data_IF_214319768694
#
_entry.id   IF_214319768694
#
_cell.length_a   1.000
_cell.length_b   1.000
_cell.length_c   1.000
_cell.angle_alpha   90.00
_cell.angle_beta   90.00
_cell.angle_gamma   90.00
#
_symmetry.space_group_name_H-M   'P 1'
#
loop_
_entity.id
_entity.type
_entity.pdbx_description
1 polymer ?
#
# COMPACT_ATOMS: atom_id res chain seq x y z
N UNK A 1 -8.53 20.11 38.60
CA UNK A 1 -9.79 19.87 38.01
C UNK A 1 -9.84 19.36 36.93
N UNK A 2 -8.82 18.84 36.12
CA UNK A 2 -8.95 17.70 34.99
C UNK A 2 -8.85 16.20 35.11
N UNK A 3 -9.10 15.84 36.29
CA UNK A 3 -9.32 14.20 36.44
C UNK A 3 -10.84 13.83 36.70
N UNK A 4 -11.40 14.81 36.66
CA UNK A 4 -13.16 14.64 36.28
C UNK A 4 -13.69 14.56 35.24
N UNK A 5 -12.99 14.63 34.23
CA UNK A 5 -13.51 14.71 32.92
C UNK A 5 -13.76 13.39 31.96
N UNK A 6 -11.95 13.01 32.64
CA UNK A 6 -11.77 11.71 31.82
C UNK A 6 -12.38 10.36 32.60
N UNK A 7 -13.09 10.64 34.13
CA UNK A 7 -13.69 9.25 34.52
C UNK A 7 -15.14 9.83 33.85
N UNK A 8 -15.84 10.67 34.04
CA UNK A 8 -17.28 10.84 33.69
C UNK A 8 -17.05 10.26 31.83
N UNK A 9 -16.46 10.31 30.95
CA UNK A 9 -16.30 10.17 29.63
C UNK A 9 -16.20 8.43 29.82
N UNK A 10 -15.51 8.06 30.74
CA UNK A 10 -15.39 6.35 30.99
C UNK A 10 -16.15 5.83 31.21
N UNK A 11 -17.30 5.95 32.28
CA UNK A 11 -18.91 6.09 32.73
C UNK A 11 -19.67 5.77 31.24
N UNK A 12 -19.67 6.61 30.35
CA UNK A 12 -20.42 7.05 29.40
C UNK A 12 -20.04 5.96 28.72
N UNK A 13 -18.42 5.76 27.92
CA UNK A 13 -18.50 4.65 27.25
C UNK A 13 -18.62 3.54 27.72
N UNK A 14 -18.42 2.96 28.99
CA UNK A 14 -18.38 1.53 29.67
C UNK A 14 -20.08 0.67 29.75
N UNK A 15 -20.78 2.12 29.61
CA UNK A 15 -22.08 1.28 29.86
C UNK A 15 -23.12 0.88 28.64
N UNK A 16 -21.94 0.68 27.36
CA UNK A 16 -22.49 0.52 26.46
C UNK A 16 -21.63 -0.32 25.32
N UNK A 17 -21.20 -1.44 26.45
CA UNK A 17 -20.47 -2.07 25.53
C UNK A 17 -20.93 -3.25 24.72
N UNK A 18 -21.16 -2.79 23.35
CA UNK A 18 -21.39 -3.69 22.52
C UNK A 18 -20.13 -4.44 21.71
N UNK A 19 -20.48 -5.83 21.08
CA UNK A 19 -19.22 -6.39 20.40
C UNK A 19 -18.58 -5.68 19.11
N UNK A 20 -19.64 -4.66 19.01
CA UNK A 20 -19.17 -3.68 17.59
C UNK A 20 -18.25 -2.35 18.46
N UNK A 21 -18.13 -2.55 19.53
CA UNK A 21 -16.73 -1.59 19.98
C UNK A 21 -15.64 -1.91 20.17
N UNK A 22 -15.72 -3.09 20.65
CA UNK A 22 -14.02 -3.63 20.57
C UNK A 22 -13.88 -4.25 18.99
N UNK A 23 -14.42 -4.25 17.68
CA UNK A 23 -14.19 -4.32 16.45
C UNK A 23 -13.87 -2.93 15.98
N UNK A 24 -13.95 -1.76 16.48
CA UNK A 24 -13.65 -0.44 15.91
C UNK A 24 -12.62 0.23 16.76
N UNK A 25 -12.55 -0.34 18.01
CA UNK A 25 -11.11 -0.09 18.83
C UNK A 25 -9.64 -0.50 18.25
N UNK A 26 -9.66 -2.08 17.21
CA UNK A 26 -9.19 -2.51 16.26
C UNK A 26 -8.82 -1.26 15.12
N UNK A 27 -9.53 -0.44 14.55
CA UNK A 27 -9.37 0.35 13.66
C UNK A 27 -8.65 1.83 13.91
N UNK A 28 -8.75 1.92 15.39
CA UNK A 28 -8.29 2.83 16.14
C UNK A 28 -6.91 2.82 16.50
N UNK A 29 -5.94 1.73 15.95
CA UNK A 29 -4.60 1.28 16.91
C UNK A 29 -3.29 2.26 16.65
N UNK A 30 -3.83 3.43 16.25
CA UNK A 30 -2.81 3.94 15.40
C UNK A 30 -2.77 5.74 15.79
N UNK A 31 -4.55 6.13 16.45
CA UNK A 31 -4.45 7.06 16.59
C UNK A 31 -3.84 7.48 17.65
N UNK A 32 -3.18 8.52 18.19
CA UNK A 32 -2.98 9.71 19.26
C UNK A 32 -4.17 10.07 20.19
N UNK A 33 -3.72 10.26 21.41
CA UNK A 33 -4.82 10.81 21.96
C UNK A 33 -5.75 12.14 22.08
N UNK A 34 -4.94 12.94 20.84
CA UNK A 34 -5.57 13.79 20.29
C UNK A 34 -6.43 13.70 19.17
N UNK A 35 -6.25 12.70 18.42
CA UNK A 35 -6.82 12.65 17.27
C UNK A 35 -8.08 11.71 17.62
N UNK A 36 -7.99 11.01 18.75
CA UNK A 36 -9.28 10.21 19.74
C UNK A 36 -9.77 11.49 20.33
N UNK A 37 -9.68 12.10 20.72
CA UNK A 37 -10.25 13.27 20.89
C UNK A 37 -10.85 13.86 20.07
N UNK A 38 -10.41 13.79 19.02
CA UNK A 38 -10.79 14.63 17.51
C UNK A 38 -11.86 13.76 16.98
N UNK A 39 -11.93 12.10 16.95
CA UNK A 39 -13.28 11.48 16.04
C UNK A 39 -14.09 11.71 17.56
N UNK A 40 -13.95 11.50 18.87
CA UNK A 40 -14.98 11.89 19.33
C UNK A 40 -15.84 13.10 19.11
N UNK A 41 -15.32 14.29 19.09
CA UNK A 41 -15.65 15.98 18.83
C UNK A 41 -16.38 15.66 17.78
N UNK A 42 -15.90 15.20 16.30
CA UNK A 42 -16.80 15.04 14.80
C UNK A 42 -17.46 13.85 14.76
N UNK A 43 -17.42 12.83 16.17
CA UNK A 43 -18.98 11.74 16.12
C UNK A 43 -19.85 12.66 16.60
N UNK A 44 -19.58 13.44 17.63
CA UNK A 44 -20.37 15.01 18.29
C UNK A 44 -21.15 15.44 17.01
N UNK A 45 -20.56 15.69 16.24
CA UNK A 45 -20.47 16.98 15.19
C UNK A 45 -21.62 16.25 13.87
N UNK A 46 -21.53 15.28 13.85
CA UNK A 46 -22.44 14.26 13.12
C UNK A 46 -23.69 14.40 13.45
N UNK A 47 -23.52 13.65 14.89
CA UNK A 47 -25.23 13.40 16.06
C UNK A 47 -26.05 15.09 15.75
N UNK A 48 -24.80 16.44 16.26
CA UNK A 48 -25.89 16.97 16.25
C UNK A 48 -26.34 17.74 14.77
N UNK A 49 -25.55 17.55 13.69
CA UNK A 49 -25.97 17.55 12.12
C UNK A 49 -27.41 16.79 11.65
N UNK A 50 -27.38 15.65 12.40
CA UNK A 50 -28.64 15.02 12.04
C UNK A 50 -29.98 15.31 12.67
N UNK A 51 -29.72 15.94 14.17
CA UNK A 51 -30.94 16.53 14.24
C UNK A 51 -30.93 18.26 14.06
N UNK A 52 -30.56 18.77 13.06
CA UNK A 52 -30.79 20.00 12.50
C UNK A 52 -31.40 19.29 11.00
N UNK A 53 -32.42 19.95 11.13
CA UNK A 53 -33.20 19.89 9.85
C UNK A 53 -33.17 21.17 8.98
N UNK A 54 -32.98 20.97 8.02
CA UNK A 54 -32.38 21.80 6.74
C UNK A 54 -33.41 23.02 6.39
N UNK A 55 -35.02 22.56 6.67
CA UNK A 55 -36.01 23.63 6.48
C UNK A 55 -36.48 24.19 7.56
N UNK A 56 -35.54 24.25 8.70
CA UNK A 56 -36.17 25.29 9.77
C UNK A 56 -35.21 24.98 10.90
N UNK A 57 -33.87 25.88 10.79
CA UNK A 57 -33.37 26.49 11.37
C UNK A 57 -33.20 27.29 13.19
N UNK A 58 -34.41 27.54 13.30
CA UNK A 58 -34.98 27.73 14.87
C UNK A 58 -35.97 26.75 15.75
N UNK A 59 -36.06 25.92 15.13
CA UNK A 59 -36.52 25.35 16.26
C UNK A 59 -35.01 24.89 17.37
N UNK A 60 -35.83 24.44 18.80
CA UNK A 60 -35.11 24.39 20.11
C UNK A 60 -34.15 22.97 19.59
N UNK A 61 -33.01 22.76 19.75
CA UNK A 61 -32.72 21.32 19.78
C UNK A 61 -33.03 20.60 20.93
N UNK A 62 -33.90 19.32 21.18
CA UNK A 62 -33.85 18.87 22.43
C UNK A 62 -32.78 18.28 22.73
N UNK A 63 -31.62 19.01 23.94
CA UNK A 63 -30.72 18.45 23.88
C UNK A 63 -30.49 17.22 24.28
N UNK A 64 -31.40 16.59 25.47
CA UNK A 64 -31.93 14.93 26.04
C UNK A 64 -32.47 14.08 24.45
N UNK A 65 -32.12 14.12 23.65
CA UNK A 65 -32.73 13.32 22.76
C UNK A 65 -31.18 13.02 21.70
N UNK A 66 -30.26 13.87 22.29
CA UNK A 66 -29.33 13.81 21.25
C UNK A 66 -28.17 12.53 21.34
N UNK A 67 -28.18 11.76 21.27
CA UNK A 67 -27.25 10.49 21.27
C UNK A 67 -26.65 10.08 19.98
N UNK A 68 -25.67 10.28 20.53
CA UNK A 68 -23.78 10.10 19.94
C UNK A 68 -24.47 8.41 18.88
N UNK A 69 -24.71 8.16 17.34
CA UNK A 69 -24.63 6.61 17.52
C UNK A 69 -23.11 6.24 16.96
N UNK A 70 -23.46 5.26 16.34
CA UNK A 70 -21.85 4.20 15.82
C UNK A 70 -21.89 4.51 14.50
N UNK A 71 -22.78 5.41 13.61
CA UNK A 71 -22.85 5.55 12.37
C UNK A 71 -22.17 6.92 12.52
N UNK A 72 -22.17 8.01 13.59
CA UNK A 72 -21.61 9.07 13.56
C UNK A 72 -20.16 9.06 13.78
N UNK A 73 -19.40 8.07 14.43
CA UNK A 73 -17.79 7.27 14.78
C UNK A 73 -17.78 7.32 13.55
N UNK A 74 -18.71 5.97 12.95
CA UNK A 74 -17.75 5.88 11.45
C UNK A 74 -17.66 7.03 10.57
N UNK A 75 -18.33 7.99 10.71
CA UNK A 75 -17.84 9.01 9.86
C UNK A 75 -17.14 9.59 10.13
N UNK A 76 -16.56 9.86 11.35
CA UNK A 76 -16.03 10.47 12.30
C UNK A 76 -14.55 10.04 12.01
N UNK A 77 -14.31 9.05 11.76
CA UNK A 77 -13.26 8.14 11.56
C UNK A 77 -12.98 7.66 10.05
N UNK A 78 -13.96 8.58 9.46
CA UNK A 78 -13.50 8.50 7.83
C UNK A 78 -12.91 10.65 7.40
N UNK A 79 -13.31 11.40 7.88
CA UNK A 79 -13.20 12.21 8.73
C UNK A 79 -11.60 12.51 9.05
N UNK A 80 -10.81 11.94 10.25
CA UNK A 80 -9.79 12.50 10.92
C UNK A 80 -9.17 10.77 10.88
N UNK A 81 -8.37 10.92 9.98
CA UNK A 81 -7.24 10.03 9.69
C UNK A 81 -6.02 10.29 10.45
N UNK A 82 -5.56 8.98 10.89
CA UNK A 82 -4.07 9.08 12.38
C UNK A 82 -2.68 9.70 11.57
N UNK A 83 -2.57 10.68 11.85
CA UNK A 83 -1.21 11.04 10.65
C UNK A 83 0.60 9.89 11.26
N UNK A 84 0.15 9.04 12.45
CA UNK A 84 1.03 8.31 12.88
C UNK A 84 0.64 6.73 12.56
N UNK A 85 1.41 5.81 11.76
CA UNK A 85 0.60 4.29 11.49
C UNK A 85 0.32 4.74 9.87
N UNK A 86 0.52 3.56 9.53
CA UNK A 86 -0.25 3.74 8.13
C UNK A 86 -1.00 4.50 7.62
N UNK A 87 -0.92 5.97 6.33
CA UNK A 87 -1.69 6.30 5.58
C UNK A 87 -2.29 4.73 4.72
N UNK A 88 -3.49 3.88 4.83
CA UNK A 88 -3.74 2.65 4.11
C UNK A 88 -3.73 3.34 2.66
N UNK A 89 -4.00 4.50 3.01
CA UNK A 89 -4.27 5.01 1.47
C UNK A 89 -3.15 4.82 0.95
N UNK A 90 -1.55 5.44 1.13
CA UNK A 90 -0.80 5.55 0.36
C UNK A 90 -0.47 4.08 -0.46
N UNK A 91 -0.24 2.98 0.38
CA UNK A 91 -0.60 1.44 0.12
C UNK A 91 -1.92 0.90 -0.36
N UNK A 92 -2.61 1.62 -0.23
CA UNK A 92 -3.67 1.05 -1.23
C UNK A 92 -4.02 1.53 -2.63
N UNK A 93 -3.10 3.03 -3.16
CA UNK A 93 -2.85 3.28 -4.45
C UNK A 93 -1.70 2.80 -5.44
N UNK A 94 -0.91 2.24 -4.52
CA UNK A 94 -0.06 0.98 -4.73
C UNK A 94 -0.86 -0.41 -5.64
N UNK A 95 -2.02 -0.71 -5.20
CA UNK A 95 -2.83 -1.90 -5.41
C UNK A 95 -4.30 -1.14 -6.32
N UNK A 96 -4.47 -0.40 -6.97
CA UNK A 96 -5.36 0.35 -7.40
C UNK A 96 -6.43 -0.71 -8.51
N UNK A 97 -5.70 -1.79 -8.29
CA UNK A 97 -6.60 -3.21 -8.77
C UNK A 97 -7.10 -4.24 -7.76
N UNK A 98 -6.27 -4.35 -6.48
CA UNK A 98 -6.02 -5.05 -5.70
C UNK A 98 -5.22 -5.81 -6.12
N UNK A 99 -5.00 -7.25 -5.40
CA UNK A 99 -3.94 -8.39 -6.07
C UNK A 99 -5.20 -9.17 -6.59
N UNK A 100 -3.97 -9.21 -8.14
CA UNK A 100 -4.90 -10.63 -8.81
C UNK A 100 -3.98 -11.47 -8.82
N UNK A 101 -4.66 -13.43 -8.95
CA UNK A 101 -3.73 -14.26 -8.84
C UNK A 101 -3.19 -14.34 -9.71
N UNK A 102 -1.75 -13.73 -10.18
CA UNK A 102 -0.51 -14.05 -10.80
C UNK A 102 0.01 -15.46 -11.03
N UNK A 103 -0.43 -16.23 -10.72
CA UNK A 103 -0.08 -17.36 -10.93
C UNK A 103 0.81 -18.28 -9.67
N UNK A 104 1.23 -19.43 -9.36
CA UNK A 104 1.93 -20.04 -8.55
C UNK A 104 3.28 -19.35 -8.05
N UNK A 105 4.01 -18.56 -8.89
CA UNK A 105 5.26 -17.75 -8.55
C UNK A 105 4.84 -16.79 -7.96
N UNK A 106 4.23 -16.07 -8.31
CA UNK A 106 3.54 -14.45 -7.12
C UNK A 106 2.85 -14.87 -6.04
N UNK A 107 2.27 -15.98 -6.07
CA UNK A 107 1.81 -16.42 -5.04
C UNK A 107 2.67 -17.21 -3.98
N UNK A 108 3.70 -17.80 -4.61
CA UNK A 108 4.91 -17.88 -3.73
C UNK A 108 5.37 -17.21 -3.02
N UNK A 109 6.26 -16.01 -4.00
CA UNK A 109 6.86 -14.71 -3.30
C UNK A 109 6.00 -14.36 -2.19
N UNK A 110 4.97 -14.03 -2.56
CA UNK A 110 4.21 -13.77 -1.01
C UNK A 110 3.58 -14.30 0.02
N UNK A 111 3.84 -15.32 -0.24
CA UNK A 111 4.00 -16.69 0.90
C UNK A 111 4.78 -16.08 2.17
N UNK A 112 6.48 -16.53 1.09
CA UNK A 112 7.52 -16.28 1.49
C UNK A 112 7.76 -15.21 2.01
N UNK A 113 7.29 -14.05 1.61
CA UNK A 113 7.44 -12.67 2.25
C UNK A 113 6.59 -12.68 3.56
N UNK A 114 5.22 -13.22 3.89
CA UNK A 114 4.01 -13.09 4.91
C UNK A 114 5.40 -13.42 6.17
N UNK A 115 5.68 -15.21 5.61
CA UNK A 115 6.62 -15.64 6.70
C UNK A 115 7.39 -14.88 7.05
N UNK A 116 8.42 -13.81 6.58
CA UNK A 116 9.49 -12.82 7.20
C UNK A 116 8.99 -12.09 8.18
N UNK A 117 7.24 -11.89 7.61
CA UNK A 117 6.27 -11.16 9.16
C UNK A 117 6.04 -12.02 10.44
N UNK A 118 5.61 -12.84 9.92
CA UNK A 118 5.59 -13.79 10.93
C UNK A 118 7.25 -14.25 12.01
N UNK A 119 8.15 -14.06 11.17
CA UNK A 119 9.66 -13.99 11.81
C UNK A 119 9.55 -13.19 12.46
N UNK A 120 9.56 -11.55 12.34
CA UNK A 120 9.55 -10.50 13.16
C UNK A 120 8.46 -10.50 14.07
N UNK A 121 7.39 -10.86 14.51
CA UNK A 121 6.54 -10.94 14.97
C UNK A 121 6.73 -12.20 16.27
N UNK A 122 7.65 -13.45 15.69
CA UNK A 122 7.43 -14.59 16.87
C UNK A 122 9.03 -14.49 17.31
N UNK A 123 10.08 -14.57 16.52
CA UNK A 123 11.44 -14.54 16.67
C UNK A 123 12.13 -13.22 17.67
N UNK A 124 13.02 -13.73 18.44
CA UNK A 124 13.54 -12.82 19.77
C UNK A 124 15.13 -13.04 19.26
N UNK A 125 15.46 -13.60 18.69
CA UNK A 125 16.99 -13.05 17.77
C UNK A 125 17.08 -12.65 16.09
N UNK A 126 15.87 -12.21 15.94
CA UNK A 126 16.18 -11.51 14.18
C UNK A 126 15.38 -10.20 14.72
N UNK A 127 15.78 -8.99 15.35
CA UNK A 127 14.82 -7.88 15.82
C UNK A 127 14.45 -6.80 14.31
N UNK A 128 15.93 -7.27 13.23
CA UNK A 128 15.77 -6.59 11.44
C UNK A 128 15.98 -7.64 10.97
N UNK A 129 14.54 -7.73 9.96
CA UNK A 129 14.73 -8.80 9.06
C UNK A 129 14.61 -7.74 7.46
N UNK A 130 15.29 -8.06 6.76
CA UNK A 130 15.48 -7.43 5.17
C UNK A 130 14.87 -7.86 3.95
N UNK A 131 14.10 -7.71 3.19
CA UNK A 131 13.93 -8.52 2.14
C UNK A 131 14.24 -7.57 0.84
N UNK A 132 14.72 -8.27 -0.14
CA UNK A 132 14.75 -6.99 -1.52
C UNK A 132 13.78 -7.99 -2.30
N UNK A 133 12.93 -7.53 -2.98
CA UNK A 133 12.03 -7.77 -4.33
C UNK A 133 13.10 -6.99 -5.34
N UNK A 134 13.22 -7.97 -6.23
CA UNK A 134 14.09 -7.62 -7.49
C UNK A 134 12.70 -8.33 -8.87
N UNK A 135 13.54 -7.63 -9.98
CA UNK A 135 13.03 -7.97 -10.95
C UNK A 135 12.53 -7.38 -11.93
N UNK A 136 11.95 -7.60 -13.39
CA UNK A 136 11.68 -6.70 -13.91
C UNK A 136 10.50 -6.00 -13.92
N UNK A 137 10.62 -4.53 -14.55
CA UNK A 137 9.89 -3.18 -14.61
C UNK A 137 8.33 -3.45 -14.32
N UNK A 138 7.49 -3.05 -14.05
CA UNK A 138 6.17 -3.50 -13.98
C UNK A 138 5.69 -4.72 -13.71
N UNK A 139 6.66 -5.67 -13.08
CA UNK A 139 5.74 -7.05 -13.00
C UNK A 139 5.47 -7.34 -11.16
N UNK A 140 5.23 -5.60 -10.64
CA UNK A 140 4.00 -5.66 -9.31
C UNK A 140 4.91 -6.05 -8.19
N UNK A 141 6.12 -5.57 -7.89
CA UNK A 141 6.81 -6.05 -6.99
C UNK A 141 6.10 -4.87 -5.63
N UNK A 142 6.60 -3.25 -5.99
CA UNK A 142 5.51 -2.24 -5.30
C UNK A 142 4.09 -2.83 -4.79
N UNK A 143 3.31 -3.59 -5.31
CA UNK A 143 1.93 -3.42 -5.13
C UNK A 143 2.01 -4.92 -4.45
N UNK A 144 3.06 -6.07 -4.27
CA UNK A 144 3.29 -6.97 -3.80
C UNK A 144 4.19 -6.57 -2.38
N UNK A 145 4.85 -5.40 -2.10
CA UNK A 145 5.40 -5.22 -0.90
C UNK A 145 4.48 -4.39 -0.02
N UNK A 146 3.63 -3.71 -0.95
CA UNK A 146 2.40 -2.80 -0.15
C UNK A 146 1.22 -3.94 0.44
N UNK A 147 0.79 -4.84 -0.44
CA UNK A 147 0.17 -6.04 -0.16
C UNK A 147 0.81 -6.87 1.30
N UNK A 148 2.18 -6.97 1.44
CA UNK A 148 2.32 -8.18 2.30
C UNK A 148 2.22 -6.81 3.42
N UNK A 149 2.69 -5.45 3.65
CA UNK A 149 2.30 -4.32 4.50
C UNK A 149 1.42 -4.44 4.91
N UNK A 150 -0.16 -4.53 4.29
CA UNK A 150 -1.42 -4.40 4.40
C UNK A 150 -2.06 -5.64 5.31
N UNK A 151 -1.54 -6.89 4.85
CA UNK A 151 -1.58 -8.36 5.43
C UNK A 151 -1.13 -8.23 6.74
N UNK A 152 0.19 -7.41 6.52
CA UNK A 152 1.00 -7.60 8.36
C UNK A 152 0.36 -7.80 9.69
N UNK A 153 -0.66 -6.51 9.48
CA UNK A 153 -1.47 -5.89 10.87
C UNK A 153 -0.16 -5.45 11.20
N UNK A 154 0.40 -4.73 10.76
CA UNK A 154 1.64 -4.27 12.12
C UNK A 154 0.86 -2.45 12.12
N UNK A 155 1.58 -2.05 13.36
CA UNK A 155 0.70 -0.90 13.75
C UNK A 155 1.55 0.35 12.86
N UNK A 156 2.78 -0.02 12.11
CA UNK A 156 3.58 1.15 11.46
C UNK A 156 3.24 0.36 10.43
N UNK A 157 3.26 1.26 9.37
CA UNK A 157 3.85 0.34 7.79
C UNK A 157 3.82 2.03 7.11
N UNK A 158 4.70 2.18 6.59
CA UNK A 158 5.28 2.82 5.38
C UNK A 158 5.96 3.21 4.24
N UNK A 159 5.96 3.69 3.37
CA UNK A 159 6.49 3.36 2.26
C UNK A 159 7.37 4.85 1.94
N UNK A 160 8.53 4.55 1.29
CA UNK A 160 8.84 5.53 1.12
C UNK A 160 9.44 5.02 -0.64
N UNK A 161 8.92 6.10 -0.92
CA UNK A 161 9.47 6.49 -2.76
C UNK A 161 9.76 7.89 -2.79
N UNK A 162 10.63 7.69 -3.87
CA UNK A 162 11.12 9.07 -4.58
C UNK A 162 10.30 9.87 -4.99
N UNK A 163 8.92 9.53 -5.47
CA UNK A 163 7.48 10.74 -5.61
C UNK A 163 7.28 11.26 -4.59
N UNK A 164 7.62 10.71 -3.54
CA UNK A 164 7.06 11.99 -2.25
C UNK A 164 8.54 13.10 -1.90
N UNK A 165 9.28 12.72 -2.61
CA UNK A 165 10.80 13.42 -2.44
C UNK A 165 10.58 14.41 -3.50
N UNK A 166 10.21 14.85 -4.49
CA UNK A 166 10.55 15.33 -5.78
C UNK A 166 10.89 16.93 -5.15
N UNK A 167 12.03 17.67 -5.68
CA UNK A 167 12.59 18.72 -5.38
C UNK A 167 13.18 18.72 -4.06
N UNK A 168 13.64 18.00 -3.42
CA UNK A 168 14.60 17.70 -2.10
C UNK A 168 15.90 17.85 -2.09
N UNK A 169 16.47 18.23 -1.33
CA UNK A 169 17.87 18.28 -1.70
C UNK A 169 18.48 16.95 -0.69
N UNK A 170 19.47 15.80 -1.71
CA UNK A 170 19.97 15.00 -0.90
C UNK A 170 20.02 15.05 0.65
N UNK A 171 20.28 15.75 1.21
CA UNK A 171 20.37 15.84 2.74
C UNK A 171 19.27 16.36 3.27
N UNK A 172 17.96 16.33 2.60
CA UNK A 172 16.32 16.58 3.22
C UNK A 172 15.92 15.15 3.05
N UNK A 173 16.53 14.65 1.69
CA UNK A 173 15.95 12.96 1.67
C UNK A 173 16.63 12.16 2.57
N UNK A 174 18.06 12.31 3.08
CA UNK A 174 18.30 11.48 3.93
C UNK A 174 17.83 11.67 5.72
N UNK A 175 17.56 12.66 5.68
CA UNK A 175 16.91 13.15 7.18
C UNK A 175 15.22 12.99 6.93
N UNK A 176 14.78 12.70 5.77
CA UNK A 176 13.40 12.11 5.84
C UNK A 176 13.40 10.88 6.15
N UNK A 177 13.99 10.15 5.57
CA UNK A 177 14.73 8.90 5.25
C UNK A 177 14.70 8.09 6.55
N UNK A 178 15.52 8.43 7.11
CA UNK A 178 15.88 8.60 8.60
C UNK A 178 15.31 8.78 9.83
N UNK A 179 14.56 10.01 9.69
CA UNK A 179 13.18 9.95 10.13
C UNK A 179 12.34 9.26 10.18
N UNK A 180 11.40 8.81 8.95
CA UNK A 180 11.03 7.40 9.05
C UNK A 180 11.40 6.25 9.82
N UNK A 181 12.68 5.87 9.38
CA UNK A 181 13.41 4.59 10.59
C UNK A 181 12.93 4.95 11.85
N UNK A 182 13.47 6.20 12.16
CA UNK A 182 13.31 6.55 14.05
C UNK A 182 11.73 6.49 14.44
N UNK A 183 10.55 7.30 13.33
CA UNK A 183 9.29 6.65 13.64
C UNK A 183 8.63 5.18 14.24
N UNK A 184 9.46 4.28 12.89
CA UNK A 184 9.14 3.11 12.76
C UNK A 184 9.94 2.39 14.33
N UNK A 185 10.65 2.80 14.61
CA UNK A 185 11.25 2.33 16.48
C UNK A 185 10.09 3.07 17.45
N UNK A 186 9.11 3.92 17.50
CA UNK A 186 8.37 4.17 18.70
C UNK A 186 7.10 2.67 18.63
N UNK A 187 6.62 2.17 17.03
CA UNK A 187 6.22 0.86 17.33
C UNK A 187 7.05 -0.53 17.58
N UNK A 188 6.15 -1.74 18.05
CA UNK A 188 6.44 -2.58 18.72
C UNK A 188 6.82 -3.08 17.14
N UNK A 189 6.31 -3.65 16.41
CA UNK A 189 6.23 -4.38 15.25
C UNK A 189 6.21 -3.01 14.37
N UNK A 190 7.03 -2.87 13.10
CA UNK A 190 7.15 -2.02 12.04
C UNK A 190 7.33 -2.74 10.44
N UNK A 191 7.13 -2.12 9.65
CA UNK A 191 7.23 -2.56 7.98
C UNK A 191 7.49 -1.28 7.59
N UNK A 192 8.76 -0.53 6.58
CA UNK A 192 9.22 0.26 6.10
C UNK A 192 9.34 -0.31 4.60
N UNK A 193 9.18 0.34 3.57
CA UNK A 193 8.87 -0.47 2.19
C UNK A 193 9.61 0.28 1.40
N UNK A 194 11.10 0.32 1.04
CA UNK A 194 11.69 1.12 0.00
C UNK A 194 11.57 1.35 -1.15
N UNK A 195 10.59 1.42 -1.56
CA UNK A 195 10.13 1.63 -3.24
C UNK A 195 10.83 2.11 -4.13
N UNK A 196 11.59 1.37 -5.37
CA UNK A 196 12.14 1.54 -6.62
C UNK A 196 13.65 2.57 -5.99
N UNK A 197 14.39 1.09 -5.31
CA UNK A 197 15.35 1.78 -4.24
C UNK A 197 16.72 2.80 -5.70
N UNK A 198 16.45 2.20 -6.59
CA UNK A 198 17.45 3.18 -7.90
C UNK A 198 16.52 4.24 -8.23
N UNK A 199 16.05 4.57 -8.17
CA UNK A 199 14.92 5.92 -7.82
C UNK A 199 15.01 7.33 -6.82
N UNK A 200 14.99 6.27 -5.98
CA UNK A 200 15.64 6.98 -4.45
C UNK A 200 17.07 7.66 -4.39
N UNK A 201 17.65 6.28 -5.01
CA UNK A 201 19.48 6.63 -5.15
C UNK A 201 19.90 7.68 -6.52
N UNK A 202 18.88 8.42 -7.18
CA UNK A 202 18.90 9.21 -8.39
C UNK A 202 19.71 8.58 -9.34
N UNK A 203 19.59 6.93 -9.50
CA UNK A 203 20.35 6.28 -10.40
C UNK A 203 20.57 6.41 -11.99
N UNK A 204 21.16 6.95 -12.61
CA UNK A 204 21.23 7.53 -14.11
C UNK A 204 22.21 6.29 -15.30
N UNK A 205 21.69 5.32 -15.25
CA UNK A 205 22.47 4.63 -16.20
C UNK A 205 23.91 5.40 -17.10
N UNK A 206 23.25 6.37 -18.24
CA UNK A 206 23.99 6.95 -18.43
C UNK A 206 24.95 7.67 -18.18
N UNK A 207 26.34 7.33 -18.38
CA UNK A 207 27.52 7.69 -17.29
C UNK A 207 27.09 7.36 -15.67
N UNK A 208 27.55 6.02 -15.22
CA UNK A 208 26.61 5.59 -13.89
C UNK A 208 26.83 6.77 -12.86
N UNK A 209 25.93 7.74 -12.71
CA UNK A 209 25.60 8.29 -11.77
C UNK A 209 24.62 7.91 -10.52
N UNK A 210 24.87 8.44 -9.26
CA UNK A 210 23.73 7.94 -8.44
C UNK A 210 24.44 9.24 -7.41
N UNK A 211 23.66 9.36 -6.43
CA UNK A 211 23.40 9.47 -5.14
C UNK A 211 24.33 9.15 -3.67
N UNK A 212 25.55 9.13 -3.93
CA UNK A 212 26.53 8.30 -2.77
C UNK A 212 25.87 8.60 -1.43
N UNK A 213 25.63 10.18 -1.35
CA UNK A 213 24.86 10.33 -0.04
C UNK A 213 23.96 9.77 0.86
N UNK A 214 22.82 9.67 -0.33
CA UNK A 214 21.56 8.46 -0.33
C UNK A 214 21.81 6.97 -0.04
N UNK A 215 22.72 6.72 -0.72
CA UNK A 215 23.10 4.91 -0.88
C UNK A 215 23.98 4.92 0.89
N UNK A 216 24.72 5.51 0.96
CA UNK A 216 25.42 4.96 2.04
C UNK A 216 24.64 5.43 3.23
N UNK A 217 23.96 6.63 3.43
CA UNK A 217 22.59 6.54 4.37
C UNK A 217 21.94 5.19 4.55
N UNK A 218 20.86 5.11 3.12
CA UNK A 218 20.31 3.43 3.38
C UNK A 218 21.22 2.45 3.60
N UNK A 219 22.33 1.90 3.60
CA UNK A 219 23.29 0.80 3.79
C UNK A 219 23.75 0.92 5.53
N UNK A 220 23.35 1.90 5.89
CA UNK A 220 23.77 2.46 7.35
C UNK A 220 22.63 2.13 8.01
N UNK A 221 21.57 2.33 7.48
CA UNK A 221 19.91 1.95 8.12
C UNK A 221 19.98 0.66 8.16
N UNK A 222 19.94 -0.42 7.07
CA UNK A 222 19.43 -1.54 6.25
C UNK A 222 20.40 -2.64 7.69
N UNK A 223 21.25 -2.17 7.87
CA UNK A 223 22.34 -2.70 8.95
C UNK A 223 22.07 -2.59 10.57
N UNK A 224 21.29 -1.01 10.95
CA UNK A 224 20.83 -0.87 12.06
C UNK A 224 20.25 -2.01 12.88
N UNK A 225 20.58 -2.21 13.98
CA UNK A 225 19.91 -3.37 15.03
C UNK A 225 18.71 -2.16 15.82
N UNK A 226 17.31 -2.21 15.43
CA UNK A 226 16.10 -1.38 16.22
C UNK A 226 16.25 -1.48 17.64
N UNK A 227 16.08 -0.55 18.64
CA UNK A 227 16.08 -0.90 20.05
C UNK A 227 15.40 -2.04 20.48
N UNK A 228 15.48 -1.81 21.74
CA UNK A 228 15.52 -3.12 22.77
C UNK A 228 13.77 -3.27 22.43
N UNK A 229 13.50 -4.31 21.96
CA UNK A 229 11.96 -4.85 22.32
C UNK A 229 11.02 -4.05 20.54
N UNK A 230 11.65 -3.69 20.27
CA UNK A 230 11.51 -3.24 18.84
C UNK A 230 11.74 -4.32 17.37
N UNK A 231 10.56 -4.17 16.24
CA UNK A 231 11.46 -5.21 15.42
C UNK A 231 10.80 -4.63 14.11
N UNK A 232 11.53 -4.81 12.80
CA UNK A 232 11.45 -3.47 12.11
C UNK A 232 11.55 -4.99 10.97
N UNK A 233 10.56 -4.95 10.21
CA UNK A 233 10.62 -5.18 8.73
C UNK A 233 10.90 -4.29 7.35
N UNK A 234 12.30 -4.54 6.88
CA UNK A 234 12.75 -3.62 5.66
C UNK A 234 11.97 -4.75 4.22
N UNK A 235 11.37 -3.97 3.45
CA UNK A 235 10.95 -4.47 1.90
C UNK A 235 11.79 -3.45 1.27
N UNK A 236 12.67 -3.86 0.07
CA UNK A 236 13.35 -3.07 -0.71
C UNK A 236 12.83 -3.07 -2.14
N UNK A 237 12.30 -3.00 -3.40
CA UNK A 237 11.74 -2.90 -4.34
C UNK A 237 12.82 -2.34 -5.50
N UNK A 238 12.82 -3.17 -5.92
CA UNK A 238 14.10 -3.23 -7.57
C UNK A 238 14.14 -3.48 -9.03
N UNK A 239 14.07 -2.87 -10.44
CA UNK A 239 14.04 -2.97 -11.34
C UNK A 239 15.48 -3.16 -12.21
N UNK A 240 16.39 -2.46 -11.04
CA UNK A 240 18.27 -2.86 -11.00
C UNK A 240 18.63 -3.08 -10.65
N UNK A 241 18.53 -4.38 -10.55
CA UNK A 241 19.29 -5.50 -9.51
C UNK A 241 21.06 -5.40 -9.90
N UNK A 242 21.22 -4.92 -11.28
CA UNK A 242 22.78 -4.94 -11.06
C UNK A 242 23.79 -3.79 -10.63
N UNK A 243 22.39 -2.65 -10.93
CA UNK A 243 23.46 -1.49 -10.02
C UNK A 243 23.31 -1.92 -8.67
N UNK A 244 22.58 -2.64 -7.89
CA UNK A 244 22.10 -2.39 -6.61
C UNK A 244 22.91 -3.63 -6.39
N UNK A 245 23.77 -4.65 -7.08
CA UNK A 245 24.91 -5.51 -6.97
C UNK A 245 26.06 -4.86 -6.91
N UNK A 246 26.65 -3.44 -7.67
CA UNK A 246 27.61 -3.08 -7.64
C UNK A 246 27.78 -2.07 -6.74
N UNK A 247 26.83 -1.50 -6.19
CA UNK A 247 26.81 -0.79 -4.80
C UNK A 247 26.92 -1.20 -3.40
N UNK A 248 26.65 -2.58 -3.57
CA UNK A 248 27.07 -3.86 -2.51
C UNK A 248 25.69 -3.56 -1.35
N UNK A 249 24.59 -2.90 -2.20
CA UNK A 249 23.54 -2.96 -1.45
C UNK A 249 22.25 -4.42 -1.27
N UNK A 250 22.67 -5.67 -2.51
CA UNK A 250 22.07 -6.34 -2.17
C UNK A 250 22.28 -7.41 -1.28
N UNK A 251 23.65 -7.06 -0.64
CA UNK A 251 24.39 -8.08 0.35
C UNK A 251 24.01 -7.45 1.76
N UNK A 252 23.37 -6.20 1.80
CA UNK A 252 22.47 -5.88 3.31
C UNK A 252 21.22 -6.54 3.05
N UNK A 253 20.66 -7.04 1.95
CA UNK A 253 19.36 -7.87 2.44
C UNK A 253 19.40 -9.30 3.17
N UNK A 254 18.73 -9.43 3.76
CA UNK A 254 18.76 -11.25 4.45
C UNK A 254 18.35 -11.64 3.33
N UNK A 255 17.34 -12.03 2.40
CA UNK A 255 16.82 -12.41 1.52
C UNK A 255 16.57 -11.67 0.69
N UNK A 256 16.54 -12.52 -0.71
CA UNK A 256 15.80 -11.31 -2.05
C UNK A 256 15.12 -12.50 -2.82
N UNK A 257 13.89 -12.00 -3.47
CA UNK A 257 12.87 -12.84 -4.21
C UNK A 257 12.79 -11.75 -5.90
N UNK A 258 13.30 -12.70 -6.50
CA UNK A 258 12.63 -12.63 -7.61
C UNK A 258 11.55 -12.48 -8.27
N UNK A 259 10.85 -11.48 -8.64
CA UNK A 259 9.63 -11.20 -9.31
C UNK A 259 9.09 -11.35 -10.35
N UNK A 260 9.11 -12.51 -11.43
CA UNK A 260 9.19 -12.94 -12.60
C UNK A 260 8.10 -12.00 -13.35
N UNK A 261 8.42 -12.27 -14.47
CA UNK A 261 6.93 -11.25 -15.43
C UNK A 261 5.95 -12.91 -15.65
N UNK A 262 4.69 -11.93 -16.12
CA UNK A 262 3.67 -13.17 -15.89
C UNK A 262 4.04 -14.48 -17.48
N UNK A 263 4.20 -15.83 -17.14
CA UNK A 263 4.26 -16.38 -17.92
C UNK A 263 2.74 -16.78 -19.00
N UNK A 264 1.96 -17.40 -19.99
CA UNK A 264 1.40 -16.83 -20.70
C UNK A 264 -0.19 -18.18 -19.88
N UNK A 265 0.34 -18.66 -19.05
CA UNK A 265 -0.44 -19.55 -17.85
C UNK A 265 -1.12 -18.66 -17.14
N UNK A 266 -0.31 -17.64 -16.68
CA UNK A 266 -0.79 -16.75 -15.54
C UNK A 266 -0.86 -15.66 -16.31
N UNK A 267 -1.09 -15.06 -17.05
CA UNK A 267 -1.73 -14.34 -18.20
C UNK A 267 -2.94 -14.44 -18.40
N UNK A 268 -3.14 -15.35 -18.70
CA UNK A 268 -4.62 -16.79 -18.72
C UNK A 268 -5.48 -16.33 -17.49
N UNK A 269 -5.13 -16.57 -16.76
CA UNK A 269 -5.47 -16.03 -15.34
C UNK A 269 -6.05 -14.65 -14.63
N UNK A 270 -5.09 -13.92 -14.84
CA UNK A 270 -5.38 -12.42 -15.08
C UNK A 270 -6.10 -11.82 -16.20
N UNK A 271 -6.59 -12.32 -17.21
CA UNK A 271 -7.52 -12.31 -18.51
C UNK A 271 -8.90 -12.35 -17.71
N UNK A 272 -9.01 -14.18 -17.43
CA UNK A 272 -9.69 -14.49 -17.19
C UNK A 272 -10.35 -13.71 -15.54
N UNK A 273 -9.85 -13.46 -14.80
CA UNK A 273 -10.72 -12.55 -13.57
C UNK A 273 -10.58 -10.87 -14.28
N UNK A 274 -10.08 -10.73 -15.66
CA UNK A 274 -10.49 -9.17 -15.81
C UNK A 274 -11.79 -9.70 -16.21
N UNK A 275 -12.37 -10.51 -17.15
CA UNK A 275 -13.36 -10.66 -17.30
C UNK A 275 -13.66 -9.93 -19.32
N UNK A 276 -12.29 -9.75 -19.72
CA UNK A 276 -12.93 -9.06 -21.11
C UNK A 276 -12.49 -9.56 -22.31
N UNK A 277 -12.38 -11.23 -22.09
CA UNK A 277 -12.26 -11.44 -23.40
C UNK A 277 -13.34 -12.92 -23.46
N UNK A 278 -13.58 -12.63 -24.70
CA UNK A 278 -14.21 -14.15 -24.83
C UNK A 278 -13.52 -15.36 -24.67
N UNK A 279 -14.08 -16.11 -23.88
CA UNK A 279 -13.75 -17.79 -23.71
C UNK A 279 -12.63 -18.35 -24.59
N UNK A 280 -13.22 -17.93 -26.10
CA UNK A 280 -12.69 -19.09 -27.25
C UNK A 280 -11.68 -18.15 -27.89
N UNK A 281 -11.00 -16.82 -26.86
CA UNK A 281 -10.04 -15.71 -27.40
C UNK A 281 -9.06 -15.58 -26.30
N UNK A 282 -9.09 -16.18 -24.74
CA UNK A 282 -8.54 -15.78 -24.21
C UNK A 282 -7.17 -16.70 -24.48
N UNK A 283 -6.83 -17.36 -25.13
CA UNK A 283 -5.63 -18.71 -25.01
C UNK A 283 -4.51 -17.65 -26.29
N UNK A 284 -5.51 -17.30 -27.15
CA UNK A 284 -4.78 -16.48 -28.26
C UNK A 284 -4.33 -15.00 -27.31
N UNK A 285 -4.77 -14.30 -26.92
CA UNK A 285 -4.69 -13.14 -26.08
C UNK A 285 -3.36 -13.72 -24.97
N UNK A 286 -3.48 -14.45 -24.77
CA UNK A 286 -2.83 -15.08 -23.33
C UNK A 286 -1.28 -15.66 -24.04
N UNK A 287 -1.49 -16.72 -25.18
CA UNK A 287 -0.07 -16.16 -25.79
C UNK A 287 0.24 -14.93 -26.83
N UNK A 288 0.11 -13.91 -26.85
CA UNK A 288 0.26 -12.75 -26.98
C UNK A 288 0.80 -11.90 -26.12
N UNK A 289 0.61 -12.63 -24.22
CA UNK A 289 1.15 -11.95 -23.68
C UNK A 289 1.89 -12.47 -23.07
N UNK A 290 2.52 -13.80 -23.62
CA UNK A 290 3.60 -14.62 -22.98
C UNK A 290 4.85 -13.63 -22.59
N UNK A 291 5.58 -13.74 -21.39
CA UNK A 291 6.66 -13.34 -20.70
C UNK A 291 6.84 -11.65 -20.77
N UNK A 292 5.34 -11.06 -20.00
CA UNK A 292 4.78 -9.68 -20.31
C UNK A 292 5.38 -9.43 -18.94
N UNK A 293 5.29 -8.59 -18.06
CA UNK A 293 4.97 -7.45 -16.93
C UNK A 293 3.76 -7.42 -16.78
N UNK A 294 3.21 -7.69 -15.50
CA UNK A 294 1.73 -7.29 -15.48
C UNK A 294 1.22 -5.66 -15.33
N UNK A 295 1.90 -5.28 -15.69
CA UNK A 295 1.28 -3.57 -15.71
C UNK A 295 1.14 -3.35 -16.85
N UNK A 296 2.32 -4.00 -18.22
CA UNK A 296 2.26 -3.96 -19.35
C UNK A 296 0.74 -4.55 -19.90
N UNK A 297 0.61 -5.84 -19.45
CA UNK A 297 -0.33 -6.40 -19.88
C UNK A 297 -1.91 -5.49 -19.48
N UNK A 298 -2.11 -5.05 -18.22
CA UNK A 298 -2.98 -3.96 -17.76
C UNK A 298 -3.07 -2.67 -18.38
N UNK A 299 -2.29 -2.06 -19.23
CA UNK A 299 -2.09 -0.96 -19.92
C UNK A 299 -2.84 -1.51 -21.48
N UNK A 300 -1.87 -2.57 -21.97
CA UNK A 300 -2.57 -2.87 -23.39
C UNK A 300 -4.35 -3.55 -23.60
N UNK A 301 -5.08 -4.11 -21.89
CA UNK A 301 -6.27 -4.01 -21.98
C UNK A 301 -6.87 -3.17 -21.76
N UNK A 302 -6.42 -2.23 -21.35
CA UNK A 302 -7.36 -0.85 -21.19
C UNK A 302 -7.14 0.17 -22.42
N UNK A 303 -6.01 -0.17 -22.96
CA UNK A 303 -6.17 0.41 -24.59
C UNK A 303 -6.97 -0.33 -25.40
N UNK A 304 -7.19 -1.47 -25.59
CA UNK A 304 -8.00 -2.43 -26.71
C UNK A 304 -9.70 -1.88 -25.86
N UNK A 305 -9.90 -1.72 -24.55
CA UNK A 305 -11.15 -1.53 -23.83
C UNK A 305 -11.62 -0.45 -24.43
N UNK A 306 -10.59 0.75 -25.12
CA UNK A 306 -11.50 2.15 -25.51
C UNK A 306 -11.79 1.96 -26.85
N UNK A 307 -11.61 0.56 -27.10
CA UNK A 307 -11.93 0.80 -29.01
C UNK A 307 -11.89 1.73 -30.09
N UNK A 308 -12.06 1.35 -31.12
CA UNK A 308 -11.31 1.79 -32.45
C UNK A 308 -11.49 3.25 -32.51
N UNK A 309 -12.73 3.63 -31.78
CA UNK A 309 -13.28 5.29 -32.00
C UNK A 309 -13.40 6.28 -30.54
N UNK A 310 -12.95 5.42 -29.31
CA UNK A 310 -12.31 5.32 -28.25
C UNK A 310 -13.68 5.73 -27.30
N UNK A 311 -14.32 5.48 -25.71
CA UNK A 311 -15.15 5.68 -25.16
C UNK A 311 -16.14 4.42 -24.99
N UNK A 312 -15.48 3.51 -25.21
CA UNK A 312 -16.28 1.86 -25.24
C UNK A 312 -15.68 1.49 -23.57
N UNK A 313 -14.88 1.77 -23.22
CA UNK A 313 -14.37 0.80 -21.82
C UNK A 313 -15.43 0.64 -20.67
N UNK A 314 -16.44 1.94 -20.31
CA UNK A 314 -17.34 1.69 -19.53
C UNK A 314 -18.37 0.41 -20.19
N UNK A 315 -18.50 0.46 -21.43
CA UNK A 315 -18.91 -1.14 -21.79
C UNK A 315 -18.98 -2.40 -21.90
N UNK A 316 -17.35 -2.42 -21.89
CA UNK A 316 -16.45 -3.58 -21.51
C UNK A 316 -16.60 -4.12 -20.24
N UNK A 317 -16.23 -2.76 -19.34
CA UNK A 317 -16.45 -3.45 -17.70
C UNK A 317 -17.99 -3.13 -17.71
N UNK A 318 -18.80 -3.31 -18.17
CA UNK A 318 -20.57 -3.37 -18.11
C UNK A 318 -20.31 -5.05 -18.56
N UNK A 319 -19.59 -5.68 -19.13
CA UNK A 319 -20.14 -6.73 -19.70
C UNK A 319 -19.71 -7.29 -21.27
N UNK A 320 -19.33 -5.96 -22.30
CA UNK A 320 -18.81 -6.41 -23.41
C UNK A 320 -17.54 -7.00 -23.52
N UNK A 321 -17.08 -7.35 -24.63
CA UNK A 321 -15.71 -8.07 -24.36
C UNK A 321 -15.07 -7.35 -25.42
N UNK A 322 -13.99 -7.50 -25.44
CA UNK A 322 -12.44 -6.90 -26.35
C UNK A 322 -12.40 -7.67 -27.47
N UNK A 323 -12.76 -6.97 -28.63
CA UNK A 323 -12.36 -7.55 -29.99
C UNK A 323 -10.88 -7.87 -30.14
N UNK A 324 -10.91 -9.27 -30.38
CA UNK A 324 -9.19 -9.88 -29.97
C UNK A 324 -8.79 -9.22 -31.61
N UNK A 325 -9.26 -9.44 -32.43
CA UNK A 325 -8.53 -8.46 -34.01
C UNK A 325 -8.12 -6.63 -33.42
N UNK A 326 -8.61 -6.42 -32.63
CA UNK A 326 -8.56 -5.10 -31.89
C UNK A 326 -7.28 -4.80 -31.46
N UNK A 327 -7.40 -5.81 -30.30
CA UNK A 327 -6.24 -5.82 -29.23
C UNK A 327 -4.87 -6.55 -29.89
N UNK A 328 -4.99 -6.97 -30.88
CA UNK A 328 -3.45 -7.77 -31.49
C UNK A 328 -3.33 -6.33 -32.79
N UNK A 329 -4.22 -5.71 -33.30
CA UNK A 329 -3.80 -4.27 -33.95
C UNK A 329 -2.96 -3.02 -32.63
N UNK A 330 -3.59 -3.40 -31.74
CA UNK A 330 -2.68 -2.34 -30.72
C UNK A 330 -1.34 -3.00 -30.32
N UNK A 331 -1.16 -4.40 -29.68
CA UNK A 331 -0.33 -4.88 -29.71
C UNK A 331 0.87 -4.73 -30.67
N UNK A 332 0.42 -4.95 -31.67
CA UNK A 332 1.47 -4.67 -33.18
C UNK A 332 2.36 -3.27 -33.29
N UNK A 333 1.06 -2.26 -32.74
CA UNK A 333 1.96 -0.62 -32.70
C UNK A 333 2.78 -0.79 -31.49
N UNK A 334 2.31 -1.33 -29.94
CA UNK A 334 3.32 -1.23 -28.70
C UNK A 334 4.28 -1.98 -29.07
N UNK A 335 4.48 -3.04 -30.05
CA UNK A 335 5.86 -4.26 -29.98
C UNK A 335 7.02 -3.61 -30.86
N UNK A 336 6.56 -2.27 -31.67
CA UNK A 336 7.77 -1.84 -32.87
C UNK A 336 8.53 -0.58 -31.98
N UNK A 337 9.96 -1.59 -32.05
CA UNK A 337 11.20 -0.74 -31.16
C UNK A 337 11.34 -1.43 -30.40
#
# INVERSE_FOLDING_TARGET
>A
MHISTQFYLWKFFMYQMTTEFLNKAARTKNYSGAELEGVVKSAVSFALNRQITMDDLTKPLDEESIKVTMDDFVNALHEITPAFGASTDDLERCRLRGIVDCGKAHKHIYQRAMLLVEQVKVSKGSPLVTCLLEGPAGSGKTAMAASVGIDSDFAYVKIISAETMIGFSESSKCAQICKVFEDAYKSQFSMIILDDIERLLEYVAIGPRFSNLISQTLLVLLKRVPPKGKNLLVVGTTSEVGFLESVGMCDVFSVTYHVPKLKKEDAKKVLHHLDVFDDGDLDAAAEALDDMPIKKLYTLVEMAAQGPTGGSAEAIYAGEKIDINHFFSILSDIIRY
#
